data_IF_965259199375
#
_entry.id   IF_965259199375
#
_cell.length_a   1.000
_cell.length_b   1.000
_cell.length_c   1.000
_cell.angle_alpha   90.00
_cell.angle_beta   90.00
_cell.angle_gamma   90.00
#
_symmetry.space_group_name_H-M   'P 1'
#
loop_
_entity.id
_entity.type
_entity.pdbx_description
1 polymer ?
#
# COMPACT_ATOMS: atom_id res chain seq x y z
N UNK A 1 15.86 4.86 2.84
CA UNK A 1 16.47 4.40 1.41
C UNK A 1 16.65 5.26 0.41
N UNK A 2 17.47 5.07 -0.63
CA UNK A 2 17.51 6.20 -1.61
C UNK A 2 17.16 5.49 -2.58
N UNK A 3 16.14 6.04 -3.12
CA UNK A 3 14.89 5.10 -4.55
C UNK A 3 15.23 6.15 -5.37
N UNK A 4 14.41 6.03 -6.72
CA UNK A 4 14.61 7.10 -7.80
C UNK A 4 13.40 8.29 -7.43
N UNK A 5 12.61 8.41 -6.37
CA UNK A 5 12.50 9.79 -6.22
C UNK A 5 10.87 10.31 -7.42
N UNK A 6 10.95 9.38 -7.91
CA UNK A 6 9.58 9.71 -8.86
C UNK A 6 8.28 9.93 -7.91
N UNK A 7 7.90 9.37 -6.65
CA UNK A 7 6.70 9.83 -6.27
C UNK A 7 7.24 9.62 -4.71
N UNK A 8 6.32 10.13 -3.44
CA UNK A 8 6.92 10.41 -2.45
C UNK A 8 6.49 8.94 -1.89
N UNK A 9 6.67 8.28 -0.44
CA UNK A 9 5.93 7.58 0.48
C UNK A 9 6.50 5.96 0.09
N UNK A 10 6.41 4.76 0.71
CA UNK A 10 6.67 3.82 0.47
C UNK A 10 5.45 2.57 0.36
N UNK A 11 5.74 1.63 -0.50
CA UNK A 11 4.71 0.43 -0.86
C UNK A 11 4.84 -0.74 -0.71
N UNK A 12 4.64 -1.63 -0.97
CA UNK A 12 4.40 -3.11 -0.29
C UNK A 12 3.12 -4.05 -1.57
N UNK A 13 3.95 -4.23 -2.98
CA UNK A 13 3.00 -4.78 -3.90
C UNK A 13 2.66 -5.97 -3.22
N UNK A 14 1.70 -7.17 -3.90
CA UNK A 14 1.66 -8.29 -3.63
C UNK A 14 1.09 -8.48 -2.16
N UNK A 15 0.77 -7.89 -1.86
CA UNK A 15 0.51 -7.71 -0.30
C UNK A 15 -0.14 -9.22 0.54
N UNK A 16 -1.07 -9.78 0.11
CA UNK A 16 -1.76 -11.04 0.43
C UNK A 16 -1.19 -12.55 -0.64
N UNK A 17 0.09 -11.83 -1.34
CA UNK A 17 0.66 -13.24 -2.01
C UNK A 17 1.45 -13.94 -1.23
N UNK A 18 2.29 -13.29 -0.47
CA UNK A 18 3.23 -14.11 0.79
C UNK A 18 2.86 -13.92 2.44
N UNK A 19 2.72 -14.97 3.11
CA UNK A 19 2.45 -14.95 4.39
C UNK A 19 3.14 -13.63 5.36
N UNK A 20 4.25 -13.48 4.87
CA UNK A 20 5.27 -12.20 5.96
C UNK A 20 5.38 -11.54 5.54
N UNK A 21 4.73 -10.96 4.09
CA UNK A 21 4.78 -9.48 3.94
C UNK A 21 3.91 -8.66 4.41
N UNK A 22 2.30 -8.77 5.51
CA UNK A 22 1.64 -8.30 6.32
C UNK A 22 2.76 -8.14 7.77
N UNK A 23 2.81 -8.83 8.29
CA UNK A 23 3.48 -9.06 9.42
C UNK A 23 5.36 -8.07 9.17
N UNK A 24 5.82 -8.40 8.13
CA UNK A 24 6.87 -7.08 8.19
C UNK A 24 6.75 -5.75 7.28
N UNK A 25 5.64 -5.49 7.01
CA UNK A 25 5.14 -3.98 7.33
C UNK A 25 4.20 -3.51 8.50
N UNK A 26 3.98 -4.52 8.96
CA UNK A 26 3.66 -3.98 10.46
C UNK A 26 4.59 -3.41 11.40
N UNK A 27 5.48 -4.64 11.20
CA UNK A 27 7.13 -4.79 12.08
C UNK A 27 7.87 -3.05 11.57
N UNK A 28 7.59 -3.04 9.96
CA UNK A 28 8.58 -1.66 9.80
C UNK A 28 8.07 -0.17 10.31
N UNK A 29 6.55 0.02 10.40
CA UNK A 29 5.64 0.59 10.91
C UNK A 29 6.38 0.83 12.48
N UNK A 30 6.00 -0.27 13.15
CA UNK A 30 6.49 -0.29 14.36
C UNK A 30 7.80 0.43 14.99
N UNK A 31 8.73 -0.44 14.17
CA UNK A 31 10.11 0.10 14.69
C UNK A 31 10.27 1.57 13.94
N UNK A 32 8.85 2.13 13.45
CA UNK A 32 9.34 3.74 13.11
C UNK A 32 10.41 3.20 11.86
N UNK A 33 10.54 2.32 11.37
CA UNK A 33 11.56 2.47 9.61
C UNK A 33 11.17 3.03 8.34
N UNK A 34 9.81 3.06 8.79
CA UNK A 34 8.66 3.85 7.62
C UNK A 34 7.29 4.30 8.25
N UNK A 35 7.06 5.91 8.18
CA UNK A 35 5.85 6.36 8.44
C UNK A 35 4.63 5.61 8.27
N UNK A 36 4.77 5.23 6.66
CA UNK A 36 2.85 4.70 6.03
C UNK A 36 3.89 3.43 5.26
N UNK A 37 2.59 3.05 4.59
CA UNK A 37 2.81 1.69 3.19
C UNK A 37 1.51 1.95 2.50
N UNK A 38 1.56 2.02 1.40
CA UNK A 38 0.61 1.67 0.25
C UNK A 38 0.95 0.75 0.09
N UNK A 39 -0.12 -0.28 0.51
CA UNK A 39 0.23 -2.37 0.84
C UNK A 39 -1.16 -2.79 -0.57
N UNK A 40 -0.73 -2.82 -1.60
CA UNK A 40 -1.40 -3.57 -2.89
C UNK A 40 -1.59 -4.96 -2.99
N UNK A 41 -2.58 -5.52 -2.96
CA UNK A 41 -2.92 -6.99 -3.05
C UNK A 41 -2.67 -7.22 -4.81
N UNK A 42 -2.44 -8.68 -5.03
CA UNK A 42 -2.86 -8.81 -6.34
C UNK A 42 -3.64 -8.43 -6.83
N UNK A 43 -3.78 -8.11 -8.65
CA UNK A 43 -4.92 -7.56 -9.04
C UNK A 43 -5.05 -6.32 -8.71
N UNK A 44 -4.31 -5.17 -7.67
CA UNK A 44 -4.56 -3.66 -7.54
C UNK A 44 -3.57 -3.38 -8.22
N UNK A 45 -3.12 -2.02 -8.99
CA UNK A 45 -2.42 -0.88 -8.95
C UNK A 45 -2.33 0.73 -8.65
N UNK A 46 -1.41 1.29 -8.16
CA UNK A 46 -1.68 3.18 -8.07
C UNK A 46 -1.61 3.77 -9.25
N UNK A 47 -2.69 4.40 -9.64
CA UNK A 47 -2.47 5.30 -10.51
C UNK A 47 -1.79 7.10 -10.20
N UNK A 48 -0.91 7.22 -10.40
CA UNK A 48 -0.38 8.55 -10.04
C UNK A 48 -0.14 9.33 -11.44
N UNK A 49 -0.71 10.63 -11.26
CA UNK A 49 -0.37 11.63 -12.45
C UNK A 49 0.13 12.67 -11.76
N UNK A 50 1.53 13.76 -12.52
CA UNK A 50 2.04 14.26 -12.23
C UNK A 50 2.69 14.24 -10.22
N UNK A 51 3.32 13.14 -10.18
CA UNK A 51 3.77 12.73 -8.89
C UNK A 51 2.86 12.89 -7.61
N UNK A 52 1.52 12.85 -7.90
CA UNK A 52 0.06 12.75 -7.09
C UNK A 52 -0.34 11.75 -7.01
N UNK A 53 -1.21 10.84 -6.00
CA UNK A 53 -1.71 9.46 -6.23
C UNK A 53 -3.52 9.97 -6.91
N UNK A 54 -3.19 9.52 -7.92
CA UNK A 54 -4.96 10.10 -8.58
C UNK A 54 -6.36 9.02 -8.51
N UNK A 55 -5.73 7.83 -8.25
CA UNK A 55 -6.70 6.71 -8.16
C UNK A 55 -6.26 5.27 -7.77
N UNK A 56 -7.31 4.43 -7.18
CA UNK A 56 -6.71 3.29 -7.04
C UNK A 56 -7.51 2.18 -8.32
N UNK A 57 -6.74 1.10 -9.07
CA UNK A 57 -7.62 0.58 -10.13
C UNK A 57 -7.17 -0.73 -9.74
N UNK A 58 -8.16 -1.55 -10.06
CA UNK A 58 -8.16 -3.16 -9.74
C UNK A 58 -8.68 -4.24 -11.14
N UNK A 59 -8.16 -5.16 -10.73
CA UNK A 59 -7.97 -6.33 -12.36
C UNK A 59 -8.97 -7.52 -11.53
N UNK A 60 -9.46 -7.42 -10.53
CA UNK A 60 -10.86 -8.66 -10.17
C UNK A 60 -11.43 -8.50 -8.95
N UNK A 61 -12.28 -8.85 -8.95
CA UNK A 61 -13.38 -9.15 -7.89
C UNK A 61 -12.34 -9.11 -6.65
N UNK A 62 -12.16 -8.40 -5.36
CA UNK A 62 -11.69 -8.98 -3.96
C UNK A 62 -10.23 -8.63 -3.87
N UNK A 63 -10.10 -7.46 -4.98
CA UNK A 63 -8.44 -7.27 -5.29
C UNK A 63 -8.84 -5.53 -4.01
N UNK A 64 -7.93 -5.41 -3.56
CA UNK A 64 -7.44 -3.98 -2.60
C UNK A 64 -6.50 -3.35 -2.54
N UNK A 65 -6.54 -2.01 -2.24
CA UNK A 65 -5.32 -0.88 -1.60
C UNK A 65 -5.29 -0.73 -0.38
N UNK A 66 -4.14 -0.88 0.01
CA UNK A 66 -4.63 -0.13 1.82
C UNK A 66 -3.45 0.61 2.23
N UNK A 67 -3.62 2.40 2.59
CA UNK A 67 -2.67 2.99 3.49
C UNK A 67 -2.61 1.99 4.87
N UNK A 68 -1.55 1.46 5.10
CA UNK A 68 -1.17 1.01 6.13
C UNK A 68 -0.74 2.46 6.82
N UNK A 69 -0.29 2.36 8.23
CA UNK A 69 -0.01 3.22 8.85
C UNK A 69 0.06 2.92 10.73
N UNK A 70 0.77 3.60 11.50
CA UNK A 70 0.33 3.51 12.87
C UNK A 70 -0.59 4.58 13.70
N UNK A 71 -1.66 4.10 14.40
CA UNK A 71 -2.45 5.12 14.98
C UNK A 71 -2.82 4.24 16.17
N UNK A 72 -2.53 5.62 17.00
CA UNK A 72 -2.85 5.12 18.90
C UNK A 72 -1.99 3.99 19.35
N UNK A 73 -1.07 3.71 18.78
CA UNK A 73 0.03 2.63 19.04
C UNK A 73 -0.50 1.06 18.27
N UNK A 74 -1.64 1.26 17.10
CA UNK A 74 -2.15 0.43 16.42
C UNK A 74 -1.79 0.28 15.30
N UNK A 75 -1.35 -0.55 14.31
CA UNK A 75 -1.31 -0.44 12.86
C UNK A 75 -2.67 -0.83 12.25
N UNK A 76 -3.29 0.22 11.20
CA UNK A 76 -4.37 0.34 10.92
C UNK A 76 -4.10 0.42 9.33
N UNK A 77 -5.50 -0.32 8.47
CA UNK A 77 -4.99 -0.58 7.32
C UNK A 77 -6.65 0.21 6.82
N UNK A 78 -6.21 0.88 6.02
CA UNK A 78 -7.38 2.03 5.78
C UNK A 78 -7.42 2.08 3.89
N UNK A 79 -8.76 1.06 3.62
CA UNK A 79 -9.01 0.81 2.47
C UNK A 79 -9.04 1.91 1.34
N UNK A 80 -8.48 1.66 0.58
CA UNK A 80 -8.71 2.79 -0.52
C UNK A 80 -9.58 2.42 -1.93
N UNK A 81 -10.60 3.21 -2.01
CA UNK A 81 -11.40 3.44 -2.90
C UNK A 81 -10.52 3.06 -4.26
N UNK A 82 -11.60 2.30 -4.73
CA UNK A 82 -10.90 1.84 -6.38
C UNK A 82 -11.87 2.06 -7.69
N UNK A 83 -11.21 2.14 -8.84
CA UNK A 83 -12.21 1.45 -9.93
C UNK A 83 -11.96 0.44 -10.53
N UNK A 84 -12.96 -0.46 -10.33
CA UNK A 84 -12.96 -1.74 -11.15
C UNK A 84 -12.95 -1.61 -12.81
N UNK A 85 -11.93 -2.38 -13.33
CA UNK A 85 -11.58 -2.27 -14.32
C UNK A 85 -11.76 -4.15 -15.44
N UNK A 86 -11.78 -4.96 -14.43
CA UNK A 86 -12.34 -6.28 -15.28
C UNK A 86 -12.14 -7.07 -14.37
#
# INVERSE_FOLDING_TARGET
MDCMGFVDGCCCPHYDGEVDRRPSVHQFIKDEKIESCYALEDGAALHYKNGKLHTVVTFYEGAGAYEVSLKNGKVKHKNMNSIYIG
#
